data_IF_724622876152
#
_entry.id   IF_724622876152
#
_cell.length_a   1.000
_cell.length_b   1.000
_cell.length_c   1.000
_cell.angle_alpha   90.00
_cell.angle_beta   90.00
_cell.angle_gamma   90.00
#
_symmetry.space_group_name_H-M   'P 1'
#
loop_
_entity.id
_entity.type
_entity.pdbx_description
1 polymer ?
#
# COMPACT_ATOMS: atom_id res chain seq x y z
N UNK A 1 -16.20 36.00 -30.15
CA UNK A 1 -15.19 34.48 -29.07
C UNK A 1 -15.75 33.71 -28.61
N UNK A 2 -16.73 33.88 -27.67
CA UNK A 2 -17.14 32.70 -26.94
C UNK A 2 -17.98 31.69 -27.38
N UNK A 3 -18.59 32.27 -28.54
CA UNK A 3 -19.49 31.03 -28.79
C UNK A 3 -18.33 29.83 -29.91
N UNK A 4 -17.39 30.16 -30.70
CA UNK A 4 -17.12 29.55 -31.30
C UNK A 4 -15.84 28.63 -30.47
N UNK A 5 -15.44 29.21 -29.47
CA UNK A 5 -14.42 28.18 -28.10
C UNK A 5 -15.88 27.35 -27.19
N UNK A 6 -16.82 27.44 -27.93
CA UNK A 6 -18.14 26.38 -26.60
C UNK A 6 -18.14 24.92 -28.05
N UNK A 7 -18.41 26.21 -29.69
CA UNK A 7 -18.72 24.70 -29.77
C UNK A 7 -17.79 23.81 -30.31
N UNK A 8 -15.91 24.45 -30.39
CA UNK A 8 -14.81 23.51 -29.91
C UNK A 8 -14.91 22.66 -29.10
N UNK A 9 -15.27 23.16 -27.59
CA UNK A 9 -15.12 22.31 -26.22
C UNK A 9 -16.10 21.51 -26.41
N UNK A 10 -17.48 21.25 -27.25
CA UNK A 10 -18.45 20.62 -27.64
C UNK A 10 -17.93 19.79 -28.55
N UNK A 11 -17.44 20.36 -29.73
CA UNK A 11 -16.84 18.89 -30.77
C UNK A 11 -15.74 17.88 -29.97
N UNK A 12 -14.90 18.58 -29.37
CA UNK A 12 -13.74 18.20 -28.65
C UNK A 12 -14.22 17.23 -27.60
N UNK A 13 -14.97 17.18 -26.57
CA UNK A 13 -15.78 16.44 -25.51
C UNK A 13 -16.30 15.35 -26.32
N UNK A 14 -17.13 15.82 -27.51
CA UNK A 14 -17.72 14.56 -27.75
C UNK A 14 -16.68 13.87 -28.58
N UNK A 15 -15.87 14.47 -29.11
CA UNK A 15 -15.04 13.28 -30.02
C UNK A 15 -13.99 12.08 -29.10
N UNK A 16 -13.74 12.81 -28.02
CA UNK A 16 -12.93 11.99 -26.75
C UNK A 16 -14.35 11.10 -26.22
N UNK A 17 -15.73 11.89 -26.43
CA UNK A 17 -16.60 10.72 -25.04
C UNK A 17 -16.84 9.57 -26.21
N UNK A 18 -16.48 9.73 -27.46
CA UNK A 18 -16.99 8.80 -28.69
C UNK A 18 -15.65 7.49 -28.60
N UNK A 19 -14.16 8.20 -27.95
CA UNK A 19 -13.37 7.41 -28.42
C UNK A 19 -13.24 6.79 -27.40
N UNK A 20 -13.22 7.04 -26.04
CA UNK A 20 -13.79 6.15 -24.60
C UNK A 20 -14.47 5.41 -24.86
N UNK A 21 -15.48 5.62 -25.54
CA UNK A 21 -17.11 4.81 -25.59
C UNK A 21 -16.35 3.43 -26.21
N UNK A 22 -15.75 4.03 -27.50
CA UNK A 22 -14.81 2.57 -28.31
C UNK A 22 -13.96 1.85 -27.54
N UNK A 23 -12.87 2.72 -26.58
CA UNK A 23 -12.38 1.64 -26.03
C UNK A 23 -12.67 0.92 -24.73
N UNK A 24 -13.61 1.65 -24.21
CA UNK A 24 -14.37 0.58 -23.08
C UNK A 24 -15.66 -0.55 -24.08
N UNK A 25 -15.25 -0.54 -25.30
CA UNK A 25 -16.16 -1.62 -25.90
C UNK A 25 -15.80 -2.63 -25.40
N UNK A 26 -17.09 -4.16 -25.48
CA UNK A 26 -16.76 -5.37 -24.83
C UNK A 26 -15.37 -6.18 -25.93
N UNK A 27 -14.91 -5.40 -26.97
CA UNK A 27 -13.84 -6.38 -27.69
C UNK A 27 -12.48 -5.46 -27.72
N UNK A 28 -12.87 -4.16 -26.88
CA UNK A 28 -11.32 -4.17 -25.43
C UNK A 28 -10.80 -3.90 -24.61
N UNK A 29 -12.40 -4.28 -24.38
CA UNK A 29 -12.27 -4.20 -22.34
C UNK A 29 -11.41 -5.12 -21.70
N UNK A 30 -10.94 -6.08 -22.42
CA UNK A 30 -9.41 -6.99 -21.89
C UNK A 30 -8.45 -5.96 -21.68
N UNK A 31 -7.61 -5.37 -22.91
CA UNK A 31 -6.55 -4.35 -23.24
C UNK A 31 -7.11 -3.49 -22.35
N UNK A 32 -8.25 -2.65 -22.29
CA UNK A 32 -8.30 -1.55 -21.53
C UNK A 32 -8.34 -1.26 -19.97
N UNK A 33 -8.74 -2.36 -18.94
CA UNK A 33 -8.10 -3.14 -18.07
C UNK A 33 -7.00 -3.45 -17.53
N UNK A 34 -6.32 -4.07 -18.59
CA UNK A 34 -5.16 -4.65 -18.19
C UNK A 34 -3.81 -3.80 -18.12
N UNK A 35 -4.39 -2.94 -19.78
CA UNK A 35 -2.97 -1.45 -19.15
C UNK A 35 -3.35 -0.41 -18.29
N UNK A 36 -4.89 -0.11 -18.15
CA UNK A 36 -5.21 0.44 -16.81
C UNK A 36 -3.99 0.12 -15.72
N UNK A 37 -4.63 -1.15 -15.47
CA UNK A 37 -3.57 -1.53 -14.31
C UNK A 37 -1.98 -1.66 -14.17
N UNK A 38 -1.67 -1.98 -15.17
CA UNK A 38 0.13 -1.78 -15.45
C UNK A 38 0.23 -0.31 -15.65
N UNK A 39 -0.33 0.58 -15.68
CA UNK A 39 0.21 1.97 -15.50
C UNK A 39 -0.16 2.48 -14.17
N UNK A 40 -1.73 2.15 -13.40
CA UNK A 40 -1.68 2.01 -12.05
C UNK A 40 -0.22 1.52 -11.33
N UNK A 41 -0.26 0.40 -11.39
CA UNK A 41 0.96 -0.14 -10.76
C UNK A 41 2.45 0.43 -10.87
N UNK A 42 2.91 0.93 -12.05
CA UNK A 42 3.75 1.20 -12.54
C UNK A 42 3.84 3.25 -11.80
N UNK A 43 2.66 3.21 -11.57
CA UNK A 43 2.49 4.83 -11.09
C UNK A 43 2.55 4.89 -9.92
N UNK A 44 2.07 4.05 -9.17
CA UNK A 44 2.41 3.69 -7.62
C UNK A 44 3.92 3.80 -7.50
N UNK A 45 4.43 2.92 -8.14
CA UNK A 45 5.37 2.60 -7.79
C UNK A 45 7.20 3.09 -8.11
N UNK A 46 6.72 4.53 -9.33
CA UNK A 46 7.03 5.50 -9.13
C UNK A 46 7.19 6.72 -8.07
N UNK A 47 5.77 6.51 -7.47
CA UNK A 47 5.57 7.50 -6.35
C UNK A 47 6.20 6.86 -5.31
N UNK A 48 6.36 5.28 -5.23
CA UNK A 48 7.50 5.25 -4.07
C UNK A 48 8.56 5.18 -4.07
N UNK A 49 9.32 5.20 -5.43
CA UNK A 49 10.90 5.32 -5.37
C UNK A 49 11.31 7.02 -5.29
N UNK A 50 10.46 8.00 -6.00
CA UNK A 50 10.63 9.59 -5.45
C UNK A 50 10.36 9.46 -4.49
N UNK A 51 9.05 8.97 -3.46
CA UNK A 51 9.70 8.77 -1.98
C UNK A 51 10.98 8.92 -1.16
N UNK A 52 11.42 7.76 -1.21
CA UNK A 52 12.85 7.23 -1.11
C UNK A 52 13.57 7.74 -1.67
N UNK A 53 13.53 8.53 -2.68
CA UNK A 53 14.73 9.36 -3.13
C UNK A 53 14.64 10.66 -2.58
N UNK A 54 13.42 10.95 -2.20
CA UNK A 54 13.40 12.25 -1.04
C UNK A 54 13.48 12.89 0.14
N UNK A 55 13.48 10.98 1.15
CA UNK A 55 13.91 10.42 1.90
C UNK A 55 15.79 10.08 1.92
N UNK A 56 16.79 10.42 0.83
CA UNK A 56 17.68 9.84 0.77
C UNK A 56 17.90 8.40 0.63
N UNK A 57 17.22 7.59 0.92
CA UNK A 57 17.35 6.41 1.20
C UNK A 57 17.74 5.59 -0.81
N UNK A 58 17.46 6.38 -1.74
CA UNK A 58 17.77 5.62 -3.10
C UNK A 58 17.87 6.83 -4.05
N UNK A 59 19.39 6.83 -4.82
CA UNK A 59 19.71 8.03 -5.54
C UNK A 59 19.26 8.13 -7.14
N UNK A 60 18.72 6.85 -7.22
CA UNK A 60 18.33 6.83 -8.68
C UNK A 60 16.91 6.22 -8.81
N UNK A 61 15.92 6.00 -9.66
CA UNK A 61 14.75 5.50 -10.54
C UNK A 61 15.45 3.81 -10.41
N UNK A 62 15.03 2.79 -9.67
CA UNK A 62 15.32 1.40 -10.16
C UNK A 62 14.10 0.96 -11.26
N UNK A 63 14.72 1.09 -12.34
CA UNK A 63 13.92 0.47 -13.58
C UNK A 63 13.35 -0.48 -13.95
N UNK A 64 14.22 -1.88 -13.02
CA UNK A 64 13.88 -3.04 -13.35
C UNK A 64 12.80 -3.55 -12.38
N UNK A 65 12.92 -2.89 -11.43
CA UNK A 65 11.87 -3.45 -10.12
C UNK A 65 10.11 -2.68 -10.99
N UNK A 66 10.45 -0.69 -11.30
CA UNK A 66 9.02 -0.84 -12.14
C UNK A 66 8.94 -1.51 -13.53
N UNK A 67 9.29 -2.59 -13.85
CA UNK A 67 9.19 -3.09 -15.17
C UNK A 67 8.76 -4.46 -13.83
N UNK A 68 9.57 -4.75 -13.29
CA UNK A 68 8.89 -6.15 -12.72
C UNK A 68 7.74 -5.81 -12.28
N UNK A 69 7.19 -4.66 -11.58
CA UNK A 69 5.95 -4.66 -10.91
C UNK A 69 4.97 -3.78 -12.23
N UNK A 70 5.30 -3.59 -13.28
CA UNK A 70 4.30 -3.49 -14.31
C UNK A 70 4.03 -4.33 -14.93
N UNK A 71 4.85 -5.70 -15.26
CA UNK A 71 4.70 -7.15 -15.48
C UNK A 71 3.53 -8.08 -14.88
N UNK A 72 4.20 -7.61 -12.97
CA UNK A 72 2.91 -7.95 -12.24
C UNK A 72 1.56 -7.42 -12.60
N UNK A 73 1.29 -6.53 -12.81
CA UNK A 73 -0.36 -5.48 -12.79
C UNK A 73 -0.43 -5.68 -14.17
N UNK A 74 -0.13 -6.19 -15.28
CA UNK A 74 -0.23 -7.02 -16.44
C UNK A 74 -1.19 -8.29 -16.20
N UNK A 75 -0.35 -9.19 -15.60
CA UNK A 75 -1.23 -10.69 -15.11
C UNK A 75 -1.94 -10.46 -14.23
N UNK A 76 -1.88 -9.58 -13.07
CA UNK A 76 -3.04 -9.07 -12.03
C UNK A 76 -4.60 -8.30 -13.02
N UNK A 77 -3.92 -7.65 -13.93
CA UNK A 77 -5.38 -7.08 -14.41
C UNK A 77 -5.74 -7.91 -15.52
N UNK A 78 -5.04 -8.71 -15.92
CA UNK A 78 -5.98 -10.21 -16.85
C UNK A 78 -6.44 -10.98 -15.78
N UNK A 79 -6.05 -11.35 -14.89
CA UNK A 79 -6.93 -12.14 -13.84
C UNK A 79 -8.31 -11.45 -13.42
N UNK A 80 -7.98 -10.38 -12.62
CA UNK A 80 -9.16 -9.43 -12.38
C UNK A 80 -9.97 -9.28 -13.57
N UNK A 81 -9.95 -9.01 -14.66
CA UNK A 81 -10.91 -9.00 -15.85
C UNK A 81 -11.43 -10.46 -16.01
N UNK A 82 -11.06 -11.64 -16.25
CA UNK A 82 -11.59 -12.88 -16.31
C UNK A 82 -12.66 -12.84 -14.87
N UNK A 83 -12.42 -12.66 -13.47
CA UNK A 83 -12.46 -13.11 -12.20
C UNK A 83 -13.84 -11.95 -12.20
N UNK A 84 -14.00 -10.74 -12.69
CA UNK A 84 -14.93 -10.03 -12.44
C UNK A 84 -16.31 -10.54 -13.83
N UNK A 85 -15.55 -10.98 -15.14
CA UNK A 85 -16.43 -12.22 -16.00
C UNK A 85 -17.47 -13.22 -15.08
N UNK A 86 -16.50 -14.04 -14.16
CA UNK A 86 -16.88 -15.47 -13.63
C UNK A 86 -17.94 -14.41 -12.88
N UNK A 87 -17.52 -13.73 -11.32
CA UNK A 87 -18.03 -13.12 -10.31
C UNK A 87 -19.68 -12.73 -10.85
N UNK A 88 -20.07 -11.94 -12.32
CA UNK A 88 -20.95 -11.46 -12.74
C UNK A 88 -21.93 -12.79 -12.91
N UNK A 89 -21.25 -13.68 -13.47
CA UNK A 89 -21.88 -14.92 -13.67
C UNK A 89 -22.84 -15.78 -12.52
N UNK A 90 -22.00 -15.81 -11.50
CA UNK A 90 -22.12 -16.45 -10.41
C UNK A 90 -22.77 -15.93 -9.67
N UNK A 91 -23.26 -14.31 -9.85
CA UNK A 91 -24.05 -13.52 -8.87
C UNK A 91 -24.46 -12.36 -10.07
N UNK A 92 -25.66 -13.00 -10.33
CA UNK A 92 -26.48 -12.05 -11.53
C UNK A 92 -27.33 -11.07 -10.84
N UNK A 93 -27.04 -9.86 -10.87
CA UNK A 93 -28.14 -8.57 -9.93
C UNK A 93 -27.36 -7.95 -9.72
N UNK A 94 -27.71 -6.87 -9.06
CA UNK A 94 -27.00 -5.38 -8.48
C UNK A 94 -27.70 -5.22 -7.54
N UNK A 95 -28.17 -5.92 -6.43
CA UNK A 95 -28.27 -5.77 -5.42
C UNK A 95 -27.76 -5.31 -4.11
N UNK A 96 -27.65 -4.72 -2.89
CA UNK A 96 -26.89 -4.41 -2.21
C UNK A 96 -26.44 -5.51 -1.51
N UNK A 97 -27.36 -7.05 -1.06
CA UNK A 97 -26.59 -8.17 -0.60
C UNK A 97 -25.57 -8.92 -1.47
N UNK A 98 -25.85 -9.05 -2.81
CA UNK A 98 -25.63 -9.00 -4.03
C UNK A 98 -24.00 -8.71 -3.96
N UNK A 99 -23.97 -7.37 -3.97
CA UNK A 99 -22.64 -6.47 -3.74
C UNK A 99 -21.35 -7.06 -2.84
N UNK A 100 -22.06 -7.32 -1.50
CA UNK A 100 -21.49 -7.47 -0.16
C UNK A 100 -21.17 -8.92 -0.82
N UNK A 101 -22.23 -9.43 -1.07
CA UNK A 101 -21.56 -11.34 -1.63
C UNK A 101 -20.55 -11.55 -2.17
N UNK A 102 -20.44 -10.34 -3.57
CA UNK A 102 -19.17 -10.12 -4.16
C UNK A 102 -17.99 -9.98 -3.60
N UNK A 103 -18.29 -8.97 -2.85
CA UNK A 103 -16.90 -8.52 -1.97
C UNK A 103 -16.53 -9.31 -1.10
N UNK A 104 -16.98 -10.30 -0.60
CA UNK A 104 -16.71 -10.92 0.17
C UNK A 104 -16.16 -12.16 0.05
N UNK A 105 -16.34 -12.57 -1.05
CA UNK A 105 -15.63 -13.87 -2.08
C UNK A 105 -14.59 -13.24 -2.97
N UNK A 106 -14.67 -12.21 -3.35
CA UNK A 106 -13.79 -10.96 -3.98
C UNK A 106 -12.37 -11.53 -2.90
N UNK A 107 -12.88 -10.57 -1.77
CA UNK A 107 -11.68 -10.46 -0.49
C UNK A 107 -11.16 -12.04 0.19
N UNK A 108 -12.09 -13.14 -0.10
CA UNK A 108 -11.58 -14.43 0.38
C UNK A 108 -11.03 -15.34 -0.76
N UNK A 109 -10.83 -14.66 -2.07
CA UNK A 109 -10.23 -15.70 -2.88
C UNK A 109 -9.85 -14.99 -3.95
N UNK A 110 -10.04 -13.92 -4.23
CA UNK A 110 -9.63 -12.98 -5.22
C UNK A 110 -8.12 -12.40 -4.92
N UNK A 111 -8.60 -11.59 -3.49
CA UNK A 111 -7.80 -11.17 -3.00
C UNK A 111 -6.18 -11.81 -2.19
N UNK A 112 -6.33 -13.24 -2.01
CA UNK A 112 -4.75 -14.02 -1.33
C UNK A 112 -4.32 -14.36 -2.69
N UNK A 113 -4.83 -14.77 -4.18
CA UNK A 113 -4.30 -15.43 -4.95
C UNK A 113 -3.63 -13.91 -5.83
N UNK A 114 -4.63 -12.93 -6.17
CA UNK A 114 -3.91 -11.60 -6.64
C UNK A 114 -2.43 -10.70 -5.61
N UNK A 115 -2.45 -11.23 -4.36
CA UNK A 115 -1.38 -11.16 -3.37
C UNK A 115 -0.19 -12.01 -3.71
N UNK A 116 -0.30 -12.78 -3.66
CA UNK A 116 0.61 -14.11 -3.52
C UNK A 116 1.27 -14.14 -5.21
N UNK A 117 0.24 -13.87 -6.19
CA UNK A 117 0.56 -13.78 -8.06
C UNK A 117 1.74 -12.57 -7.92
N UNK A 118 1.51 -11.46 -6.80
CA UNK A 118 1.88 -10.12 -7.12
C UNK A 118 3.97 -10.21 -6.45
N UNK A 119 3.35 -10.93 -5.66
CA UNK A 119 4.97 -11.61 -4.49
C UNK A 119 5.92 -12.25 -5.37
N UNK A 120 5.22 -13.43 -6.02
CA UNK A 120 5.76 -14.44 -6.13
C UNK A 120 6.62 -13.83 -7.89
N UNK A 121 5.37 -13.07 -8.74
CA UNK A 121 5.89 -12.61 -9.58
C UNK A 121 7.16 -12.01 -10.08
N UNK A 122 7.02 -10.64 -8.70
CA UNK A 122 8.16 -9.41 -9.01
C UNK A 122 9.68 -10.67 -7.79
N UNK A 123 9.46 -11.70 -7.19
CA UNK A 123 10.14 -12.15 -6.35
C UNK A 123 10.72 -13.03 -7.51
N UNK A 124 10.46 -13.72 -8.27
CA UNK A 124 11.08 -14.53 -9.49
C UNK A 124 12.05 -13.96 -10.17
N UNK A 125 11.31 -12.18 -10.64
CA UNK A 125 12.52 -11.33 -11.63
C UNK A 125 13.51 -10.91 -10.48
N UNK A 126 13.25 -11.03 -9.26
CA UNK A 126 14.29 -10.84 -8.26
C UNK A 126 15.35 -11.86 -8.20
N UNK A 127 15.17 -12.97 -8.91
CA UNK A 127 15.87 -14.01 -8.88
C UNK A 127 16.04 -14.78 -7.80
N UNK A 128 15.26 -14.33 -6.57
CA UNK A 128 14.89 -14.95 -5.72
C UNK A 128 14.72 -16.91 -5.66
N UNK A 129 15.07 -17.60 -4.71
CA UNK A 129 15.35 -18.59 -4.48
C UNK A 129 13.86 -19.30 -3.81
N UNK A 130 13.16 -20.69 -4.16
CA UNK A 130 12.07 -21.31 -3.98
C UNK A 130 11.74 -20.61 -2.30
N UNK A 131 13.03 -20.96 -1.45
CA UNK A 131 12.55 -20.93 -0.03
C UNK A 131 12.30 -19.26 0.47
N UNK A 132 13.20 -18.52 -0.34
CA UNK A 132 13.20 -17.29 0.01
C UNK A 132 11.78 -16.27 -0.43
N UNK A 133 10.84 -17.26 -1.29
CA UNK A 133 10.05 -16.54 -1.95
C UNK A 133 8.71 -17.34 -1.20
N UNK A 134 8.64 -18.51 -0.66
CA UNK A 134 8.04 -19.07 0.32
C UNK A 134 7.77 -17.97 1.78
N UNK A 135 8.94 -17.61 2.14
CA UNK A 135 9.27 -16.76 3.41
C UNK A 135 8.82 -15.31 3.16
N UNK A 136 9.01 -15.06 2.07
CA UNK A 136 8.60 -13.65 1.75
C UNK A 136 6.98 -13.43 1.80
N UNK A 137 6.66 -14.02 0.69
CA UNK A 137 4.92 -14.89 1.18
C UNK A 137 4.41 -14.79 2.16
N UNK A 138 5.06 -15.40 3.04
CA UNK A 138 4.38 -15.84 4.76
C UNK A 138 4.42 -14.39 5.43
N UNK A 139 5.83 -13.53 5.25
CA UNK A 139 6.03 -12.61 5.89
C UNK A 139 5.15 -11.36 5.18
N UNK A 140 5.35 -10.81 4.17
CA UNK A 140 5.07 -9.58 3.24
C UNK A 140 3.46 -9.96 2.99
N UNK A 141 2.83 -11.09 2.68
CA UNK A 141 1.36 -11.72 1.84
C UNK A 141 0.29 -11.83 3.26
N UNK A 142 0.98 -12.25 4.44
CA UNK A 142 0.15 -11.61 6.13
C UNK A 142 0.27 -9.99 6.30
N UNK A 143 1.01 -9.15 6.02
CA UNK A 143 0.84 -7.50 6.07
C UNK A 143 -0.12 -7.21 5.01
N UNK A 144 -0.21 -7.52 3.69
CA UNK A 144 -0.81 -6.69 2.22
C UNK A 144 -1.97 -7.44 2.47
N UNK A 145 -2.08 -8.91 3.40
CA UNK A 145 -3.73 -9.03 3.12
C UNK A 145 -4.82 -8.44 4.60
N UNK A 146 -3.71 -8.68 5.70
CA UNK A 146 -4.15 -7.69 7.20
C UNK A 146 -4.64 -6.32 6.17
N UNK A 147 -4.20 -5.59 5.68
CA UNK A 147 -3.89 -4.58 4.92
C UNK A 147 -5.35 -4.06 4.09
N UNK A 148 -5.43 -5.16 3.56
CA UNK A 148 -6.54 -4.97 2.96
C UNK A 148 -7.72 -5.46 3.35
N UNK A 149 -7.98 -6.46 4.50
CA UNK A 149 -9.38 -6.40 4.67
C UNK A 149 -9.39 -5.15 5.94
N UNK A 150 -8.44 -4.21 6.54
CA UNK A 150 -8.10 -2.92 6.94
C UNK A 150 -8.92 -1.93 6.41
N UNK A 151 -8.39 -1.85 4.68
CA UNK A 151 -8.57 -0.69 4.31
C UNK A 151 -10.04 -0.69 3.39
N UNK A 152 -10.37 -1.97 2.91
CA UNK A 152 -11.03 -2.40 1.58
C UNK A 152 -12.77 -2.06 2.49
N UNK A 153 -13.20 -2.82 3.53
CA UNK A 153 -14.15 -2.89 3.97
C UNK A 153 -14.94 -1.46 4.62
N UNK A 154 -13.78 -0.61 5.14
CA UNK A 154 -14.80 1.27 5.65
C UNK A 154 -14.19 1.67 4.50
N UNK A 155 -13.63 1.21 3.49
CA UNK A 155 -13.59 2.76 2.36
C UNK A 155 -15.11 2.00 1.56
N UNK A 156 -15.57 0.78 1.49
CA UNK A 156 -16.41 0.31 0.77
C UNK A 156 -18.07 1.14 1.53
N UNK A 157 -18.03 1.07 2.85
CA UNK A 157 -19.02 1.45 3.88
C UNK A 157 -18.77 3.28 3.00
N UNK A 158 -17.50 4.02 2.78
CA UNK A 158 -17.42 5.24 2.97
C UNK A 158 -17.94 5.36 1.67
N UNK A 159 -17.77 4.71 0.35
CA UNK A 159 -17.85 4.84 -0.92
C UNK A 159 -19.74 5.02 -0.96
N UNK A 160 -20.14 3.69 -0.58
CA UNK A 160 -21.61 3.56 -0.67
C UNK A 160 -22.67 4.83 -0.01
N UNK A 161 -21.84 4.95 1.42
CA UNK A 161 -22.99 5.86 2.63
C UNK A 161 -22.59 7.51 2.41
N UNK A 162 -21.28 7.68 2.04
CA UNK A 162 -21.33 9.14 1.57
C UNK A 162 -20.95 9.56 0.69
N UNK A 163 -20.29 9.11 -0.13
CA UNK A 163 -19.85 9.24 -1.61
C UNK A 163 -20.78 9.48 -2.31
N UNK A 164 -21.67 10.65 -3.09
CA UNK A 164 -22.32 10.45 -4.47
C UNK A 164 -22.13 9.87 -5.17
N UNK A 165 -22.66 9.16 -6.22
CA UNK A 165 -22.91 7.62 -6.87
C UNK A 165 -22.26 8.25 -8.18
N UNK A 166 -22.35 9.87 -8.41
CA UNK A 166 -21.33 10.42 -9.95
C UNK A 166 -19.75 10.43 -9.29
N UNK A 167 -19.12 10.03 -7.84
CA UNK A 167 -18.03 10.26 -7.27
C UNK A 167 -17.29 9.03 -7.08
N UNK A 168 -17.86 8.09 -6.76
CA UNK A 168 -17.99 6.78 -6.48
C UNK A 168 -16.79 5.98 -7.21
N UNK A 169 -16.50 6.29 -8.15
CA UNK A 169 -15.29 5.39 -9.42
C UNK A 169 -14.13 5.84 -9.10
N UNK A 170 -14.84 7.47 -8.82
CA UNK A 170 -13.07 7.90 -8.62
C UNK A 170 -12.80 7.83 -7.03
N UNK A 171 -13.20 7.92 -6.56
CA UNK A 171 -12.90 7.70 -4.97
C UNK A 171 -12.70 5.91 -4.96
N UNK A 172 -12.75 5.02 -5.98
CA UNK A 172 -12.50 3.64 -5.57
C UNK A 172 -11.39 3.71 -6.27
N UNK A 173 -10.81 4.80 -7.86
CA UNK A 173 -9.45 4.84 -7.94
C UNK A 173 -8.40 4.87 -7.34
N UNK A 174 -9.26 6.41 -6.17
CA UNK A 174 -8.14 6.64 -5.37
C UNK A 174 -7.70 6.30 -4.08
N UNK A 175 -8.52 5.32 -3.72
CA UNK A 175 -7.74 4.09 -2.65
C UNK A 175 -7.30 3.45 -3.32
N UNK A 176 -7.68 2.76 -4.41
CA UNK A 176 -6.77 1.48 -5.68
C UNK A 176 -5.28 2.29 -5.66
N UNK A 177 -5.28 3.20 -5.96
CA UNK A 177 -3.79 4.31 -6.09
C UNK A 177 -3.39 4.32 -4.87
N UNK A 178 -3.44 4.51 -4.10
CA UNK A 178 -2.55 4.37 -2.51
C UNK A 178 -2.60 3.06 -2.14
N UNK A 179 -3.23 2.12 -2.38
CA UNK A 179 -2.87 0.85 -2.60
C UNK A 179 -1.82 -0.08 -3.31
N UNK A 180 -1.72 0.87 -4.33
CA UNK A 180 -0.57 0.06 -5.29
C UNK A 180 0.85 0.77 -4.77
N UNK A 181 0.70 2.02 -4.24
CA UNK A 181 1.54 2.82 -3.54
C UNK A 181 2.31 2.02 -1.90
N UNK A 182 1.40 1.50 -1.63
CA UNK A 182 1.49 0.63 0.13
C UNK A 182 2.08 -0.43 -0.72
N UNK A 183 1.18 -1.24 -1.91
CA UNK A 183 2.02 -2.86 -2.38
C UNK A 183 3.45 -2.52 -2.30
N UNK A 184 3.84 -1.19 -3.30
CA UNK A 184 5.37 -1.15 -3.68
C UNK A 184 6.22 -0.85 -2.40
N UNK A 185 5.75 -0.14 -1.45
CA UNK A 185 6.38 0.22 0.09
C UNK A 185 6.87 -1.07 0.85
N UNK A 186 5.69 -1.88 1.21
CA UNK A 186 5.74 -3.05 2.00
C UNK A 186 6.34 -4.10 1.43
N UNK A 187 6.55 -4.23 -0.04
CA UNK A 187 7.70 -5.06 -0.92
C UNK A 187 9.06 -4.82 -0.93
N UNK A 188 9.54 -3.17 -0.89
CA UNK A 188 11.06 -2.97 -0.60
C UNK A 188 11.02 -2.02 0.64
N UNK A 189 9.87 -2.35 1.34
CA UNK A 189 10.68 -1.93 2.86
C UNK A 189 12.02 -2.32 3.49
N UNK A 190 11.67 -3.57 3.36
CA UNK A 190 12.59 -4.67 3.94
C UNK A 190 14.06 -4.41 3.67
N UNK A 191 14.45 -3.69 2.32
CA UNK A 191 15.89 -3.95 1.48
C UNK A 191 16.82 -2.87 2.19
N UNK A 192 16.44 -1.64 3.30
CA UNK A 192 16.68 -0.46 3.74
C UNK A 192 17.79 -1.18 5.09
N UNK A 193 16.91 -1.98 5.76
CA UNK A 193 17.65 -2.63 7.31
C UNK A 193 18.32 -3.88 6.83
N UNK A 194 18.56 -4.12 5.92
CA UNK A 194 19.88 -4.98 5.22
C UNK A 194 20.95 -4.61 4.77
N UNK A 195 20.24 -3.65 3.56
CA UNK A 195 21.74 -3.08 2.96
C UNK A 195 22.42 -1.71 4.25
N UNK A 196 21.34 -1.26 5.11
CA UNK A 196 22.25 -0.15 5.90
C UNK A 196 23.09 -1.20 7.13
N UNK A 197 22.58 -2.11 7.31
CA UNK A 197 23.30 -3.43 7.60
C UNK A 197 24.43 -4.23 6.80
N UNK A 198 24.27 -3.89 5.58
CA UNK A 198 25.40 -4.78 5.02
C UNK A 198 26.47 -3.89 4.77
N UNK A 199 26.15 -2.16 4.55
CA UNK A 199 26.78 -1.07 4.71
C UNK A 199 27.59 -0.73 6.11
N UNK A 200 26.87 -0.98 7.07
CA UNK A 200 27.76 -0.94 8.59
C UNK A 200 28.61 -2.10 8.31
N UNK A 201 28.58 -3.39 8.10
CA UNK A 201 29.33 -4.18 8.03
C UNK A 201 30.70 -4.29 6.85
N UNK A 202 30.20 -3.58 5.66
CA UNK A 202 31.14 -3.79 4.73
C UNK A 202 32.13 -2.09 5.11
N UNK A 203 32.25 -1.73 6.09
CA UNK A 203 32.66 -0.23 6.76
C UNK A 203 33.39 -0.90 7.99
N UNK A 204 33.37 -2.03 8.72
CA UNK A 204 34.11 -3.16 9.32
C UNK A 204 35.43 -3.85 8.88
N UNK A 205 35.31 -4.05 7.41
CA UNK A 205 36.06 -4.95 6.91
C UNK A 205 37.35 -4.26 6.02
N UNK A 206 37.51 -3.25 7.00
CA UNK A 206 38.80 -2.43 6.26
C UNK A 206 39.90 -1.84 7.17
N UNK A 207 39.83 -2.79 8.47
CA UNK A 207 40.55 -1.91 9.19
C UNK A 207 41.28 -2.92 9.97
N UNK A 208 42.72 -3.40 9.27
CA UNK A 208 43.72 -4.68 9.93
C UNK A 208 43.16 -4.76 11.42
N UNK A 209 42.99 -5.97 11.84
CA UNK A 209 43.83 -6.83 13.25
C UNK A 209 45.34 -6.44 13.42
N UNK A 210 45.55 -5.22 14.13
CA UNK A 210 46.57 -4.84 14.69
C UNK A 210 46.47 -3.09 15.38
N UNK A 211 45.98 -3.37 16.61
CA UNK A 211 45.81 -2.36 17.71
C UNK A 211 44.87 -2.07 18.37
N UNK A 212 44.30 -3.39 18.95
CA UNK A 212 43.28 -2.81 19.50
C UNK A 212 43.10 -2.30 21.41
N UNK A 213 45.04 -2.14 21.58
CA UNK A 213 45.25 -2.23 22.44
C UNK A 213 46.16 -1.07 22.87
N UNK A 214 45.77 -0.09 22.31
CA UNK A 214 46.88 1.98 23.06
C UNK A 214 45.98 3.08 22.62
N UNK A 215 44.37 3.06 22.57
CA UNK A 215 44.06 4.53 22.31
C UNK A 215 42.86 4.86 23.32
N UNK A 216 42.09 3.78 23.69
CA UNK A 216 40.96 3.41 24.74
C UNK A 216 40.90 4.26 25.80
N UNK A 217 41.81 5.58 26.50
CA UNK A 217 41.45 6.26 27.74
C UNK A 217 41.37 7.32 27.74
N UNK A 218 41.69 8.59 26.73
CA UNK A 218 41.56 9.83 26.87
C UNK A 218 40.48 10.25 26.72
N UNK A 219 39.74 9.53 25.76
CA UNK A 219 38.20 9.76 25.47
C UNK A 219 37.31 9.33 26.57
N UNK A 220 37.28 8.30 27.27
CA UNK A 220 35.91 7.88 27.68
C UNK A 220 35.97 9.22 29.01
N UNK A 221 37.11 10.21 29.64
CA UNK A 221 37.02 10.80 30.36
C UNK A 221 36.43 12.34 30.11
N UNK A 222 36.64 12.65 28.82
CA UNK A 222 35.59 13.64 27.68
C UNK A 222 34.34 13.63 27.79
N UNK A 223 33.83 12.44 27.62
CA UNK A 223 32.39 12.08 27.62
C UNK A 223 31.94 12.51 28.63
N UNK A 224 32.33 12.41 30.13
CA UNK A 224 31.44 12.10 31.75
C UNK A 224 31.48 13.65 31.77
N UNK A 225 32.16 14.43 31.49
CA UNK A 225 32.08 15.78 31.82
C UNK A 225 30.69 16.50 31.62
N UNK A 226 30.18 15.95 30.27
CA UNK A 226 29.38 17.27 29.61
C UNK A 226 27.78 16.33 29.59
N UNK A 227 27.59 15.47 30.46
CA UNK A 227 25.69 15.55 30.40
C UNK A 227 25.60 15.43 31.94
N UNK A 228 24.98 16.55 32.24
CA UNK A 228 23.64 16.64 33.09
C UNK A 228 22.84 15.31 33.40
N UNK A 229 22.47 14.77 34.12
CA UNK A 229 21.18 14.05 33.97
C UNK A 229 20.27 12.40 32.83
N UNK A 230 21.06 11.50 33.41
CA UNK A 230 20.45 10.20 32.79
C UNK A 230 20.46 9.32 33.93
N UNK A 231 18.89 9.70 34.71
CA UNK A 231 18.34 8.58 35.92
C UNK A 231 17.11 9.26 36.16
N UNK A 232 15.82 9.48 35.22
CA UNK A 232 14.76 9.45 35.64
C UNK A 232 13.89 9.98 33.75
N UNK A 233 14.14 8.80 33.58
CA UNK A 233 13.01 8.45 32.68
C UNK A 233 12.00 7.40 32.05
N UNK A 234 12.38 6.32 32.42
CA UNK A 234 11.76 4.19 32.99
C UNK A 234 10.09 4.43 33.09
N UNK A 235 9.64 5.32 34.17
CA UNK A 235 8.80 5.21 34.93
C UNK A 235 7.41 5.89 34.04
N UNK A 236 7.41 6.67 33.38
CA UNK A 236 6.73 7.90 32.93
C UNK A 236 5.94 7.12 31.66
N UNK A 237 6.48 6.70 30.96
CA UNK A 237 5.89 5.77 29.80
C UNK A 237 4.79 4.41 30.53
N UNK A 238 5.08 3.77 31.31
CA UNK A 238 3.93 3.12 31.89
C UNK A 238 2.76 3.22 32.77
N UNK A 239 3.26 4.43 33.16
CA UNK A 239 2.33 5.45 33.94
C UNK A 239 0.90 5.90 32.85
N UNK A 240 1.48 6.50 31.91
CA UNK A 240 0.82 6.87 30.98
C UNK A 240 -0.22 5.79 29.92
N UNK A 241 0.35 4.41 29.62
CA UNK A 241 -0.73 3.37 29.88
C UNK A 241 -1.58 3.07 30.26
N UNK A 242 -1.29 3.59 31.93
CA UNK A 242 -2.52 3.22 32.55
C UNK A 242 -3.65 4.03 32.98
N UNK A 243 -3.34 5.53 32.77
CA UNK A 243 -3.93 5.97 32.61
C UNK A 243 -5.15 6.64 31.55
N UNK A 244 -4.46 5.94 30.07
CA UNK A 244 -5.34 6.09 29.35
C UNK A 244 -6.19 4.94 29.41
N UNK A 245 -6.14 3.91 29.90
CA UNK A 245 -6.67 3.14 30.21
C UNK A 245 -8.67 3.42 30.96
N UNK A 246 -7.83 3.85 32.03
CA UNK A 246 -8.78 4.81 32.72
C UNK A 246 -9.51 5.21 32.76
N UNK A 247 -9.32 6.71 31.56
CA UNK A 247 -10.69 7.32 31.07
C UNK A 247 -11.28 6.89 30.51
N UNK A 248 -10.76 5.68 29.24
CA UNK A 248 -12.04 5.43 28.44
C UNK A 248 -13.26 4.52 29.02
N UNK A 249 -12.66 3.89 30.21
CA UNK A 249 -13.83 3.26 31.13
C UNK A 249 -14.90 3.58 31.88
N UNK A 250 -14.50 5.30 32.20
CA UNK A 250 -15.30 6.14 32.82
C UNK A 250 -16.16 6.62 31.56
N UNK A 251 -15.59 7.11 30.44
CA UNK A 251 -16.75 7.79 29.70
C UNK A 251 -17.31 6.89 28.58
N UNK A 252 -16.75 5.92 28.75
CA UNK A 252 -18.24 4.89 28.16
C UNK A 252 -19.39 4.64 29.05
N UNK A 253 -19.09 4.42 30.11
CA UNK A 253 -20.51 4.46 31.57
C UNK A 253 -21.23 5.45 31.61
N UNK A 254 -20.74 6.84 30.87
CA UNK A 254 -21.31 7.77 31.39
C UNK A 254 -22.09 8.01 30.02
N UNK A 255 -22.16 7.73 28.69
CA UNK A 255 -22.49 8.06 27.38
C UNK A 255 -23.60 6.59 27.59
N UNK A 256 -23.51 5.61 27.95
CA UNK A 256 -24.45 4.30 28.35
C UNK A 256 -25.25 5.32 29.12
N UNK A 257 -25.19 5.23 30.07
CA UNK A 257 -26.42 6.28 31.29
C UNK A 257 -27.32 6.99 30.51
N UNK A 258 -26.72 7.99 30.00
CA UNK A 258 -27.72 8.96 28.93
C UNK A 258 -28.12 8.17 28.16
N UNK A 259 -28.17 7.32 27.59
CA UNK A 259 -29.11 6.93 26.35
C UNK A 259 -30.22 6.00 26.60
N UNK A 260 -29.91 5.69 28.06
CA UNK A 260 -30.86 4.83 28.57
C UNK A 260 -31.90 5.22 29.72
N UNK A 261 -31.98 6.77 29.34
CA UNK A 261 -33.09 7.77 29.98
C UNK A 261 -33.53 8.82 28.93
N UNK A 262 -33.58 8.10 27.54
CA UNK A 262 -34.42 8.78 25.98
C UNK A 262 -35.45 7.97 25.56
N UNK A 263 -35.33 6.48 26.43
CA UNK A 263 -36.61 6.04 26.10
C UNK A 263 -37.57 5.54 27.13
#
# INVERSE_FOLDING_TARGET
MGAVTRLWKHATIRSISSKVGILFSRRYLFYTNSAISVVMSCTGDALEQHYRILQGEQTQMDWKRSHDIGFSGLLIGAFCHLWYIMLDCWFPGRTLGIAVKKSLVDQTVSSPICISAFLFVTSFFEGKTSAQMKQELKEKGKILYKAEWMVWPPAQIINFYFVPTRYRVMFGSSVSFGFEWYFSFVKYGDRHSKAGALDLVSHDTTVSEDKLTDMTQPMFQKVQSHLPFAHSQSTDIVQLKQDMFHIDSKCLRKRWHEQSCQQ
#
